data_IF_993953750116
#
_entry.id   IF_993953750116
#
_cell.length_a   1.000
_cell.length_b   1.000
_cell.length_c   1.000
_cell.angle_alpha   90.00
_cell.angle_beta   90.00
_cell.angle_gamma   90.00
#
_symmetry.space_group_name_H-M   'P 1'
#
loop_
_entity.id
_entity.type
_entity.pdbx_description
1 polymer ?
#
# COMPACT_ATOMS: atom_id res chain seq x y z
N UNK A 1 5.89 -44.38 10.02
CA UNK A 1 5.95 -43.82 9.38
C UNK A 1 5.94 -42.12 10.36
N UNK A 2 6.79 -41.49 9.80
CA UNK A 2 7.30 -40.32 10.87
C UNK A 2 6.77 -39.41 10.39
N UNK A 3 5.34 -38.97 9.86
CA UNK A 3 4.60 -37.86 9.19
C UNK A 3 5.43 -36.56 9.57
N UNK A 4 5.42 -36.19 8.89
CA UNK A 4 6.42 -34.87 8.58
C UNK A 4 5.05 -33.61 8.60
N UNK A 5 5.23 -32.76 10.00
CA UNK A 5 4.01 -32.13 9.80
C UNK A 5 4.00 -31.08 8.52
N UNK A 6 2.84 -30.74 8.12
CA UNK A 6 2.75 -30.14 7.07
C UNK A 6 2.08 -28.56 7.44
N UNK A 7 2.29 -27.12 6.87
CA UNK A 7 1.23 -26.28 6.90
C UNK A 7 1.51 -25.77 6.00
N UNK A 8 0.28 -25.08 5.52
CA UNK A 8 -0.36 -23.96 4.43
C UNK A 8 0.51 -22.58 4.86
N UNK A 9 1.22 -21.53 4.58
CA UNK A 9 1.74 -20.62 4.90
C UNK A 9 0.38 -19.42 4.77
N UNK A 10 -0.50 -19.39 4.29
CA UNK A 10 -1.70 -18.95 4.26
C UNK A 10 -2.24 -18.99 5.63
N UNK A 11 -2.24 -20.50 6.24
CA UNK A 11 -2.92 -20.73 7.42
C UNK A 11 -2.14 -20.09 8.27
N UNK A 12 -0.55 -20.34 8.34
CA UNK A 12 0.03 -19.57 9.18
C UNK A 12 0.13 -18.40 9.71
N UNK A 13 -0.06 -17.42 8.87
CA UNK A 13 -0.35 -15.94 8.95
C UNK A 13 -1.80 -15.82 9.69
N UNK A 14 -2.32 -16.50 9.29
CA UNK A 14 -4.08 -16.21 10.12
C UNK A 14 -4.26 -17.19 11.59
N UNK A 15 -3.21 -18.14 11.92
CA UNK A 15 -3.36 -18.91 13.05
C UNK A 15 -2.76 -18.23 14.35
N UNK A 16 -3.39 -17.96 15.30
CA UNK A 16 -2.83 -17.53 16.71
C UNK A 16 -1.92 -18.00 17.42
N UNK A 17 -1.56 -19.18 17.29
CA UNK A 17 -1.08 -20.10 17.31
C UNK A 17 0.59 -19.70 17.03
N UNK A 18 0.96 -19.43 15.57
CA UNK A 18 1.75 -18.73 14.95
C UNK A 18 2.49 -17.13 15.17
N UNK A 19 3.04 -16.92 16.17
CA UNK A 19 3.41 -15.19 16.64
C UNK A 19 4.27 -14.91 15.60
N UNK A 20 3.93 -13.87 14.70
CA UNK A 20 4.88 -13.32 13.82
C UNK A 20 5.54 -11.73 15.10
N UNK A 21 6.53 -11.28 14.23
CA UNK A 21 6.84 -10.12 15.06
C UNK A 21 7.49 -9.53 13.91
N UNK A 22 7.68 -7.71 13.54
CA UNK A 22 8.43 -7.39 12.76
C UNK A 22 9.85 -7.63 12.86
N UNK A 23 10.46 -7.85 11.50
CA UNK A 23 12.17 -7.77 11.96
C UNK A 23 12.50 -5.95 11.54
N UNK A 24 12.10 -6.20 10.15
CA UNK A 24 12.44 -4.64 10.09
C UNK A 24 11.48 -3.97 8.92
N UNK A 25 11.48 -2.75 8.99
CA UNK A 25 11.24 -1.66 8.12
C UNK A 25 11.41 -0.82 7.29
N UNK A 26 11.76 -0.82 5.53
CA UNK A 26 12.24 0.36 4.88
C UNK A 26 11.39 0.97 4.16
N UNK A 27 11.70 2.08 3.84
CA UNK A 27 11.25 3.04 3.05
C UNK A 27 11.91 3.19 1.54
N UNK A 28 11.33 3.07 0.38
CA UNK A 28 11.81 3.11 -0.85
C UNK A 28 11.72 4.34 -1.49
N UNK A 29 10.18 4.59 -1.81
CA UNK A 29 9.63 5.69 -2.14
C UNK A 29 8.96 6.98 -1.25
N UNK A 30 9.07 8.02 -0.93
CA UNK A 30 8.40 9.00 -0.12
C UNK A 30 8.58 10.26 -0.58
N UNK A 31 6.85 10.81 -1.50
CA UNK A 31 6.50 11.81 -2.12
C UNK A 31 5.66 12.58 -1.16
N UNK A 32 6.01 13.42 -0.56
CA UNK A 32 5.06 14.76 -0.76
C UNK A 32 4.91 15.85 -1.23
N UNK A 33 4.34 16.14 -2.19
CA UNK A 33 4.09 17.29 -3.15
C UNK A 33 3.20 17.82 -3.36
N UNK A 34 3.03 19.55 -3.51
CA UNK A 34 2.02 20.24 -3.72
C UNK A 34 1.36 20.75 -4.80
N UNK A 35 0.55 20.76 -4.99
CA UNK A 35 0.00 21.38 -6.71
C UNK A 35 0.73 20.33 -8.08
N UNK A 36 0.92 19.19 -7.75
CA UNK A 36 1.12 18.52 -9.72
C UNK A 36 0.03 18.84 -10.18
N UNK A 37 0.45 19.23 -11.47
CA UNK A 37 -0.56 18.91 -12.95
C UNK A 37 -1.23 17.44 -12.73
N UNK A 38 -2.75 17.22 -12.70
CA UNK A 38 -3.83 16.44 -12.77
C UNK A 38 -4.41 16.71 -13.74
N UNK A 39 -4.96 15.53 -14.12
CA UNK A 39 -6.18 15.48 -15.24
C UNK A 39 -6.97 16.56 -15.19
N UNK A 40 -7.32 17.74 -15.95
CA UNK A 40 -8.11 18.26 -16.40
C UNK A 40 -9.80 17.74 -15.32
N UNK A 41 -10.03 16.89 -15.56
CA UNK A 41 -11.47 15.95 -15.74
C UNK A 41 -11.11 15.97 -13.92
N UNK A 42 -10.34 15.67 -13.11
CA UNK A 42 -9.81 15.31 -11.69
C UNK A 42 -10.33 16.67 -11.27
N UNK A 43 -9.73 17.65 -11.71
CA UNK A 43 -10.48 19.48 -11.00
C UNK A 43 -11.92 19.72 -11.31
N UNK A 44 -12.45 19.17 -12.44
CA UNK A 44 -13.54 19.37 -12.57
C UNK A 44 -14.64 18.77 -11.62
N UNK A 45 -14.09 17.26 -11.59
CA UNK A 45 -15.11 16.65 -11.01
C UNK A 45 -14.58 16.38 -9.55
N UNK A 46 -14.22 17.61 -9.13
CA UNK A 46 -13.92 17.99 -7.68
C UNK A 46 -14.93 19.47 -6.96
N UNK A 47 -15.52 20.12 -8.44
CA UNK A 47 -15.99 21.01 -8.52
C UNK A 47 -17.89 20.85 -7.41
N UNK A 48 -18.03 21.27 -6.80
CA UNK A 48 -19.70 21.60 -6.63
C UNK A 48 -20.59 21.26 -7.49
N UNK A 49 -21.93 20.77 -7.67
CA UNK A 49 -22.36 20.50 -8.73
C UNK A 49 -23.17 21.78 -9.30
N UNK A 50 -23.32 22.86 -8.65
CA UNK A 50 -24.15 23.78 -8.84
C UNK A 50 -22.99 24.66 -9.96
N UNK A 51 -22.06 24.99 -9.34
CA UNK A 51 -20.39 24.93 -10.47
C UNK A 51 -20.67 24.65 -12.31
N UNK A 52 -20.69 22.95 -11.71
CA UNK A 52 -20.93 22.38 -12.52
C UNK A 52 -22.03 22.38 -13.58
N UNK A 53 -23.12 22.69 -12.80
CA UNK A 53 -24.14 23.30 -13.75
C UNK A 53 -24.31 24.68 -14.57
N UNK A 54 -23.71 25.58 -13.88
CA UNK A 54 -23.26 26.99 -14.37
C UNK A 54 -21.85 26.56 -15.56
N UNK A 55 -20.97 25.41 -15.38
CA UNK A 55 -20.02 25.60 -16.05
C UNK A 55 -19.89 24.33 -16.97
N UNK A 56 -21.09 23.54 -17.72
CA UNK A 56 -20.97 22.56 -18.22
C UNK A 56 -19.71 22.02 -18.99
N UNK A 57 -19.29 20.59 -18.92
CA UNK A 57 -18.41 19.98 -20.29
C UNK A 57 -18.87 20.53 -21.25
N UNK A 58 -18.59 21.18 -22.13
CA UNK A 58 -18.57 21.55 -24.05
C UNK A 58 -17.94 21.00 -24.27
N UNK A 59 -17.46 21.30 -25.97
CA UNK A 59 -16.95 20.49 -26.80
C UNK A 59 -15.53 21.08 -26.42
N UNK A 60 -14.94 21.60 -26.12
CA UNK A 60 -14.23 22.52 -25.62
C UNK A 60 -12.75 21.72 -24.69
N UNK A 61 -13.64 21.64 -23.43
CA UNK A 61 -13.66 21.50 -22.45
C UNK A 61 -13.47 19.63 -22.27
N UNK A 62 -14.37 19.14 -22.98
CA UNK A 62 -14.42 17.39 -23.37
C UNK A 62 -12.70 17.24 -24.41
N UNK A 63 -12.46 17.61 -25.33
CA UNK A 63 -10.92 17.75 -25.67
C UNK A 63 -9.90 17.69 -24.59
N UNK A 64 -9.78 18.71 -23.47
CA UNK A 64 -8.77 18.66 -22.91
C UNK A 64 -8.40 17.55 -21.45
N UNK A 65 -9.82 17.29 -21.49
CA UNK A 65 -10.28 16.44 -19.85
C UNK A 65 -9.42 15.89 -19.68
N UNK A 66 -7.98 14.89 -20.54
CA UNK A 66 -7.14 13.59 -19.84
C UNK A 66 -5.52 15.13 -20.11
N UNK A 67 -5.54 16.20 -20.49
CA UNK A 67 -4.24 16.70 -19.89
C UNK A 67 -4.27 17.29 -18.66
N UNK A 68 -3.11 17.58 -18.14
CA UNK A 68 -2.65 17.42 -17.00
C UNK A 68 -2.04 19.28 -17.02
N UNK A 69 -3.12 19.32 -15.85
CA UNK A 69 -2.85 20.87 -15.43
C UNK A 69 -2.98 21.11 -13.77
N UNK A 70 -2.35 22.07 -13.13
CA UNK A 70 -2.91 23.05 -11.99
C UNK A 70 -4.02 22.83 -11.70
N UNK A 71 -4.45 23.34 -10.26
CA UNK A 71 -5.42 24.08 -9.91
C UNK A 71 -5.73 25.38 -10.21
N UNK A 72 -4.39 25.92 -10.32
CA UNK A 72 -4.63 27.17 -10.64
C UNK A 72 -5.05 27.35 -12.44
N UNK A 73 -4.03 26.64 -13.30
CA UNK A 73 -4.65 26.59 -14.69
C UNK A 73 -6.53 26.36 -14.93
N UNK A 74 -6.40 25.15 -14.48
CA UNK A 74 -8.12 25.16 -14.07
C UNK A 74 -8.80 25.84 -13.65
N UNK A 75 -8.68 26.49 -12.94
CA UNK A 75 -9.49 27.66 -12.55
C UNK A 75 -9.27 28.69 -13.45
N UNK A 76 -8.03 28.85 -14.29
CA UNK A 76 -8.03 29.99 -15.72
C UNK A 76 -8.59 29.36 -16.77
N UNK A 77 -8.62 28.22 -17.13
CA UNK A 77 -9.33 27.50 -17.78
C UNK A 77 -11.11 27.60 -17.88
N UNK A 78 -11.32 27.38 -16.77
CA UNK A 78 -12.62 27.22 -16.41
C UNK A 78 -13.46 28.85 -15.99
N UNK A 79 -12.57 29.89 -16.20
CA UNK A 79 -12.73 31.17 -15.61
C UNK A 79 -13.22 31.57 -14.26
N UNK A 80 -12.50 30.66 -13.13
CA UNK A 80 -13.39 30.74 -12.04
C UNK A 80 -12.45 31.62 -10.97
N UNK A 81 -12.64 32.04 -9.94
CA UNK A 81 -12.02 32.97 -9.15
C UNK A 81 -10.53 31.96 -8.64
N UNK A 82 -9.35 32.98 -8.74
CA UNK A 82 -7.92 32.06 -8.01
C UNK A 82 -8.10 31.21 -6.41
N UNK A 83 -8.32 29.89 -6.78
CA UNK A 83 -8.28 29.13 -5.56
C UNK A 83 -9.97 28.20 -4.93
N UNK A 84 -10.32 29.26 -6.07
CA UNK A 84 -11.68 27.92 -6.35
C UNK A 84 -11.27 26.48 -6.11
N UNK A 85 -10.87 26.06 -7.26
CA UNK A 85 -10.21 24.93 -7.08
C UNK A 85 -8.64 24.59 -6.08
N UNK A 86 -9.02 24.12 -5.09
CA UNK A 86 -7.90 23.85 -4.26
C UNK A 86 -6.72 22.61 -4.67
N UNK A 87 -5.53 23.15 -5.00
CA UNK A 87 -4.46 22.59 -5.18
C UNK A 87 -3.80 21.08 -4.01
N UNK A 88 -4.20 20.26 -4.27
CA UNK A 88 -4.47 18.50 -3.55
C UNK A 88 -2.81 18.36 -3.31
N UNK A 89 -2.59 17.98 -2.01
CA UNK A 89 -1.03 17.53 -1.54
C UNK A 89 -0.80 16.18 -2.24
N UNK A 90 0.09 15.45 -2.81
CA UNK A 90 -0.02 14.43 -2.98
C UNK A 90 1.08 12.95 -2.34
N UNK A 91 0.64 12.32 -1.90
CA UNK A 91 1.62 11.40 -1.04
C UNK A 91 1.70 10.15 -1.74
N UNK A 92 2.60 9.35 -2.08
CA UNK A 92 3.40 8.18 -1.98
C UNK A 92 4.04 8.08 -1.41
N UNK A 93 3.72 6.37 -0.45
CA UNK A 93 4.87 6.06 0.52
C UNK A 93 4.50 4.64 -0.39
N UNK A 94 6.09 3.79 -0.49
CA UNK A 94 6.29 2.37 -0.58
C UNK A 94 7.68 2.35 0.18
N UNK A 95 7.62 0.75 0.42
CA UNK A 95 8.64 0.02 0.85
C UNK A 95 8.39 -1.41 1.26
N UNK A 96 9.49 -2.01 2.21
CA UNK A 96 9.32 -3.50 2.35
C UNK A 96 9.27 -3.45 3.82
N UNK A 97 8.78 -4.61 4.09
CA UNK A 97 8.89 -4.83 5.35
C UNK A 97 9.32 -6.54 5.85
N UNK A 98 10.09 -7.09 6.90
CA UNK A 98 10.08 -8.27 6.72
C UNK A 98 9.65 -8.72 8.48
N UNK A 99 8.71 -10.04 8.13
CA UNK A 99 7.96 -10.20 9.41
C UNK A 99 8.81 -11.26 9.96
N UNK A 100 8.91 -12.11 10.46
CA UNK A 100 9.69 -13.57 11.71
C UNK A 100 8.67 -14.51 12.17
N UNK A 101 8.86 -15.62 12.15
CA UNK A 101 8.07 -16.23 12.85
C UNK A 101 9.19 -17.47 13.17
N UNK A 102 9.05 -17.02 14.89
CA UNK A 102 10.73 -17.79 15.06
C UNK A 102 10.64 -19.11 15.39
N UNK A 103 9.35 -19.76 16.24
CA UNK A 103 8.66 -21.08 16.41
C UNK A 103 8.59 -21.90 15.22
N UNK A 104 8.42 -21.33 14.25
CA UNK A 104 8.80 -21.53 12.48
C UNK A 104 9.23 -20.79 12.13
N UNK A 105 10.81 -21.51 12.21
CA UNK A 105 11.79 -20.90 11.13
C UNK A 105 11.39 -19.99 9.88
N UNK A 106 10.69 -19.17 9.77
CA UNK A 106 10.37 -18.66 8.91
C UNK A 106 10.48 -17.12 8.76
N UNK A 107 10.66 -16.60 7.78
CA UNK A 107 10.61 -14.73 7.29
C UNK A 107 10.20 -14.54 5.82
N UNK A 108 8.98 -13.44 6.42
CA UNK A 108 8.33 -13.10 4.80
C UNK A 108 9.03 -11.83 4.80
N UNK A 109 9.88 -11.47 3.51
CA UNK A 109 9.65 -10.47 3.09
C UNK A 109 9.21 -9.52 2.27
N UNK A 110 8.39 -8.72 2.20
CA UNK A 110 7.01 -7.90 1.88
C UNK A 110 7.49 -6.89 1.04
N UNK A 111 6.56 -6.23 0.23
CA UNK A 111 6.28 -4.79 -0.21
C UNK A 111 4.90 -4.60 0.34
N UNK A 112 5.15 -2.60 0.65
CA UNK A 112 3.87 -2.51 0.73
C UNK A 112 3.67 -1.03 0.06
N UNK A 113 2.55 -0.57 0.09
CA UNK A 113 2.20 0.96 -0.88
C UNK A 113 1.12 1.43 -0.05
N UNK A 114 0.93 3.02 0.05
CA UNK A 114 -0.15 3.18 0.07
C UNK A 114 -1.32 3.28 -1.15
N UNK A 115 -0.68 3.82 -1.96
CA UNK A 115 -1.79 3.73 -3.49
C UNK A 115 -0.62 2.61 -4.32
N UNK A 116 -1.93 1.96 -5.37
CA UNK A 116 -1.25 1.16 -6.72
C UNK A 116 -0.69 2.93 -8.15
N UNK A 117 -1.25 3.77 -7.73
CA UNK A 117 -1.09 4.95 -8.24
C UNK A 117 0.36 5.67 -7.95
N UNK A 118 0.99 6.64 -8.92
CA UNK A 118 2.23 7.40 -8.81
C UNK A 118 2.09 8.39 -7.58
N UNK A 119 0.91 8.70 -6.98
CA UNK A 119 0.56 8.87 -5.72
C UNK A 119 -1.23 9.20 -5.28
N UNK A 120 -1.23 9.21 -4.33
CA UNK A 120 -2.36 10.04 -3.72
C UNK A 120 -3.07 11.08 -3.41
N UNK A 121 -4.07 11.78 -4.31
CA UNK A 121 -4.01 13.38 -3.90
C UNK A 121 -5.44 13.06 -2.66
N UNK A 122 -4.51 14.44 -1.44
CA UNK A 122 -5.14 14.70 -0.31
C UNK A 122 -6.16 16.01 -0.49
N UNK A 123 -6.67 16.75 0.00
CA UNK A 123 -6.88 18.28 -0.28
C UNK A 123 -6.93 18.58 1.12
N UNK A 124 -6.54 17.67 2.35
CA UNK A 124 -6.64 18.62 3.55
C UNK A 124 -5.69 19.26 3.92
N UNK A 125 -5.68 20.36 4.19
CA UNK A 125 -5.00 21.31 4.89
C UNK A 125 -3.55 20.66 5.94
N UNK A 126 -3.83 19.35 6.88
CA UNK A 126 -2.85 18.94 7.50
C UNK A 126 -2.33 18.01 7.30
N UNK A 127 -1.07 18.29 6.94
CA UNK A 127 -0.26 17.05 6.12
C UNK A 127 -0.04 16.10 6.99
N UNK A 128 0.36 16.05 8.43
CA UNK A 128 0.56 15.37 8.88
C UNK A 128 -0.49 13.99 9.34
N UNK A 129 -1.85 14.67 9.56
CA UNK A 129 -2.85 13.52 9.42
C UNK A 129 -3.13 13.58 8.39
N UNK A 130 -3.37 14.05 6.99
CA UNK A 130 -3.01 13.20 5.67
C UNK A 130 -2.18 11.76 5.84
N UNK A 131 -0.40 11.93 6.03
CA UNK A 131 0.26 11.18 5.91
C UNK A 131 0.06 10.21 6.74
N UNK A 132 -0.68 10.03 8.16
CA UNK A 132 -0.69 9.62 9.02
C UNK A 132 -1.75 8.33 8.51
N UNK A 133 -2.80 9.01 7.91
CA UNK A 133 -3.92 8.72 7.29
C UNK A 133 -3.44 7.57 6.35
N UNK A 134 -2.80 8.10 5.27
CA UNK A 134 -2.41 7.35 4.03
C UNK A 134 -1.38 6.07 4.36
N UNK A 135 -0.38 6.16 5.50
CA UNK A 135 0.62 5.46 5.92
C UNK A 135 -0.49 4.11 6.72
N UNK A 136 -1.32 4.46 7.17
CA UNK A 136 -2.21 3.17 7.85
C UNK A 136 -3.27 2.56 6.94
N UNK A 137 -3.25 3.50 5.94
CA UNK A 137 -3.85 2.57 4.37
C UNK A 137 -3.44 1.83 3.41
N UNK A 138 -1.62 1.84 4.10
CA UNK A 138 -1.05 0.96 3.08
C UNK A 138 -1.93 -0.85 2.76
N UNK A 139 -1.79 -1.25 1.65
CA UNK A 139 -1.42 -2.27 1.21
C UNK A 139 -0.41 -3.36 0.42
N UNK A 140 -0.39 -4.46 1.23
CA UNK A 140 0.42 -5.12 0.65
C UNK A 140 0.24 -6.01 -0.78
N UNK A 141 1.32 -5.74 -1.70
CA UNK A 141 1.58 -6.12 -2.97
C UNK A 141 2.75 -6.29 -3.68
N UNK A 142 2.67 -7.30 -4.62
CA UNK A 142 3.77 -7.59 -5.50
C UNK A 142 4.84 -8.59 -4.97
N UNK A 143 5.90 -9.02 -5.10
CA UNK A 143 6.52 -9.96 -4.88
C UNK A 143 6.35 -10.61 -3.23
N UNK A 144 6.33 -11.68 -2.72
CA UNK A 144 6.66 -12.13 -1.41
C UNK A 144 7.50 -12.90 -1.79
N UNK A 145 8.92 -12.96 -1.22
CA UNK A 145 10.08 -13.78 -0.65
C UNK A 145 9.90 -14.63 0.45
N UNK A 146 10.37 -15.72 0.78
CA UNK A 146 10.08 -16.59 1.74
C UNK A 146 11.46 -17.16 2.08
N UNK A 147 11.90 -16.90 3.65
CA UNK A 147 12.60 -17.93 3.83
C UNK A 147 12.16 -18.89 4.65
N UNK A 148 12.55 -20.42 4.56
CA UNK A 148 12.27 -21.15 5.66
C UNK A 148 13.41 -21.85 5.47
N UNK A 149 13.82 -22.24 7.20
CA UNK A 149 14.56 -23.27 7.19
C UNK A 149 14.62 -24.62 8.38
N UNK A 150 13.39 -24.77 8.03
CA UNK A 150 13.11 -25.72 9.10
C UNK A 150 12.73 -27.26 8.20
N UNK A 151 13.75 -28.16 8.27
CA UNK A 151 13.77 -29.40 7.44
C UNK A 151 12.72 -30.31 8.68
N UNK A 152 12.15 -29.81 9.16
CA UNK A 152 11.36 -30.96 10.39
C UNK A 152 10.27 -30.70 10.12
N UNK A 153 9.58 -29.63 9.20
CA UNK A 153 8.37 -29.22 9.03
C UNK A 153 7.96 -28.68 7.42
N UNK A 154 7.06 -29.33 6.43
CA UNK A 154 6.97 -28.87 5.21
C UNK A 154 5.82 -27.68 5.23
N UNK A 155 6.60 -26.74 4.58
CA UNK A 155 6.00 -25.51 4.25
C UNK A 155 5.20 -25.32 2.71
N UNK A 156 4.40 -25.54 2.22
CA UNK A 156 3.00 -25.19 1.24
C UNK A 156 2.63 -23.70 1.39
N UNK A 157 3.14 -23.46 0.11
CA UNK A 157 2.19 -21.93 -0.46
C UNK A 157 0.68 -22.65 -0.95
N UNK A 158 -0.81 -22.19 -1.07
CA UNK A 158 -1.85 -22.32 -1.97
C UNK A 158 -2.23 -21.25 -2.59
N UNK A 159 -2.46 -21.63 -4.02
CA UNK A 159 -2.60 -19.84 -4.42
C UNK A 159 -4.50 -20.06 -4.79
N UNK A 160 -5.22 -19.27 -5.40
CA UNK A 160 -6.44 -19.14 -5.76
C UNK A 160 -7.23 -20.49 -6.96
N UNK A 161 -6.16 -20.92 -7.21
CA UNK A 161 -6.50 -22.16 -8.23
C UNK A 161 -6.53 -23.27 -6.83
N UNK A 162 -6.21 -23.24 -6.19
CA UNK A 162 -5.70 -24.48 -5.42
C UNK A 162 -4.47 -25.24 -5.77
N UNK A 163 -3.40 -24.71 -6.43
CA UNK A 163 -2.63 -25.00 -6.88
C UNK A 163 -1.77 -25.05 -5.64
N UNK A 164 -0.89 -26.35 -5.59
CA UNK A 164 0.13 -26.18 -4.56
C UNK A 164 1.56 -25.96 -4.60
N UNK A 165 2.27 -25.21 -3.93
CA UNK A 165 4.08 -25.04 -3.87
C UNK A 165 4.41 -25.02 -3.24
N UNK A 166 5.37 -26.07 -2.92
CA UNK A 166 6.28 -26.38 -1.41
C UNK A 166 7.53 -25.43 -1.63
N UNK A 167 7.76 -25.08 -0.24
CA UNK A 167 8.63 -24.01 0.06
C UNK A 167 9.61 -25.11 0.48
N UNK A 168 10.76 -25.56 0.06
CA UNK A 168 11.84 -26.13 0.16
C UNK A 168 12.83 -25.22 0.91
N UNK A 169 13.10 -26.13 1.96
CA UNK A 169 13.92 -25.24 3.19
C UNK A 169 15.64 -24.54 2.67
N UNK A 170 15.85 -23.69 2.67
CA UNK A 170 16.89 -22.67 2.28
C UNK A 170 17.31 -21.79 3.33
N UNK A 171 18.64 -21.90 2.99
CA UNK A 171 19.37 -20.83 3.82
C UNK A 171 19.24 -19.01 2.90
N UNK A 172 18.68 -18.97 2.10
CA UNK A 172 18.34 -17.66 1.38
C UNK A 172 16.62 -17.77 1.29
N UNK A 173 16.09 -16.19 0.92
CA UNK A 173 14.96 -15.94 0.25
C UNK A 173 14.41 -16.75 -0.77
N UNK A 174 13.39 -17.39 -0.94
CA UNK A 174 12.70 -17.56 -1.96
C UNK A 174 11.72 -16.87 -2.67
N UNK A 175 11.49 -16.76 -3.96
CA UNK A 175 10.74 -15.98 -4.45
C UNK A 175 9.39 -16.76 -4.44
N UNK A 176 8.26 -16.53 -4.13
CA UNK A 176 7.09 -17.34 -4.29
C UNK A 176 6.69 -17.23 -6.09
N UNK A 177 6.29 -17.75 -6.78
CA UNK A 177 5.27 -17.61 -8.00
C UNK A 177 3.98 -16.44 -7.62
N UNK A 178 3.83 -16.01 -8.65
CA UNK A 178 3.00 -14.50 -8.97
C UNK A 178 1.74 -15.48 -8.22
N UNK A 179 1.06 -16.34 -8.50
CA UNK A 179 0.19 -16.73 -7.88
C UNK A 179 -0.13 -16.68 -6.40
N UNK A 180 0.79 -17.55 -6.17
CA UNK A 180 1.10 -17.66 -4.68
C UNK A 180 1.47 -16.46 -3.99
N UNK A 181 2.21 -16.02 -4.60
CA UNK A 181 2.11 -14.68 -3.83
C UNK A 181 1.14 -13.33 -4.01
N UNK A 182 0.47 -13.36 -4.61
CA UNK A 182 -0.86 -12.61 -4.75
C UNK A 182 -2.05 -13.59 -3.62
N UNK A 183 -1.74 -14.72 -3.78
CA UNK A 183 -2.86 -15.61 -2.84
C UNK A 183 -1.75 -15.03 -1.22
N UNK A 184 -0.69 -14.95 -0.92
CA UNK A 184 -0.14 -14.25 0.10
C UNK A 184 -1.03 -13.02 0.53
N UNK A 185 -0.19 -12.21 -0.29
CA UNK A 185 -0.70 -10.70 0.00
C UNK A 185 -1.99 -10.59 0.50
N UNK A 186 -3.10 -11.16 -0.54
CA UNK A 186 -4.31 -10.77 -0.16
C UNK A 186 -4.87 -11.46 1.22
N UNK A 187 -3.95 -12.38 1.76
CA UNK A 187 -4.23 -13.13 2.75
C UNK A 187 -4.25 -11.91 3.83
N UNK A 188 -3.11 -11.46 3.79
CA UNK A 188 -2.12 -10.26 4.75
C UNK A 188 -3.09 -9.45 4.69
N UNK A 189 -3.54 -8.78 3.53
CA UNK A 189 -4.81 -7.18 3.37
C UNK A 189 -5.83 -7.77 4.07
N UNK A 190 -6.64 -8.64 3.40
CA UNK A 190 -7.64 -9.52 4.54
C UNK A 190 -8.05 -9.47 5.84
N UNK A 191 -6.82 -10.17 6.41
CA UNK A 191 -6.63 -10.09 8.06
C UNK A 191 -6.19 -8.78 8.37
N UNK A 192 -5.75 -7.54 7.50
CA UNK A 192 -5.67 -6.28 8.36
C UNK A 192 -7.03 -6.09 8.53
N UNK A 193 -7.96 -5.81 6.85
CA UNK A 193 -9.13 -5.00 6.73
C UNK A 193 -10.07 -5.90 7.83
N UNK A 194 -10.19 -7.07 8.04
CA UNK A 194 -11.32 -7.90 8.60
C UNK A 194 -11.07 -8.22 10.26
N UNK A 195 -9.80 -8.21 10.82
CA UNK A 195 -9.30 -8.30 11.87
C UNK A 195 -7.88 -7.58 12.38
N UNK A 196 -7.93 -6.07 12.44
CA UNK A 196 -7.05 -5.31 12.17
C UNK A 196 -5.74 -5.68 13.50
N UNK A 197 -6.33 -5.87 14.78
CA UNK A 197 -5.75 -6.42 15.78
C UNK A 197 -4.84 -7.77 15.67
N UNK A 198 -4.71 -8.51 15.01
CA UNK A 198 -3.91 -9.55 14.42
C UNK A 198 -2.59 -9.07 13.51
N UNK A 199 -2.61 -7.79 12.90
CA UNK A 199 -1.56 -7.18 12.40
C UNK A 199 -0.72 -5.88 13.06
N UNK A 200 -1.44 -5.81 13.79
CA UNK A 200 -1.69 -4.27 14.81
C UNK A 200 0.17 -4.04 15.08
N UNK A 201 0.83 -5.22 15.46
CA UNK A 201 2.52 -4.72 15.45
C UNK A 201 3.08 -4.21 14.43
N UNK A 202 2.54 -4.89 13.22
CA UNK A 202 3.12 -4.83 11.87
C UNK A 202 2.68 -3.65 11.35
N UNK A 203 1.13 -3.32 11.45
CA UNK A 203 1.18 -1.48 11.04
C UNK A 203 1.24 -0.85 11.83
N UNK A 204 1.46 -1.12 12.93
CA UNK A 204 2.17 0.39 13.87
C UNK A 204 3.77 0.35 13.56
N UNK A 205 4.39 -0.57 13.10
CA UNK A 205 5.78 -0.64 12.89
C UNK A 205 6.16 0.38 11.72
N UNK A 206 5.16 0.09 10.60
CA UNK A 206 5.21 0.51 9.12
C UNK A 206 4.71 2.36 9.78
N UNK A 207 3.65 2.32 10.20
CA UNK A 207 3.27 3.65 10.31
C UNK A 207 4.55 4.43 10.98
N UNK A 208 4.52 3.88 12.19
CA UNK A 208 5.58 4.36 13.15
C UNK A 208 6.81 5.03 12.02
N UNK A 209 7.70 3.98 11.33
CA UNK A 209 8.69 4.03 10.74
C UNK A 209 8.31 5.64 9.86
N UNK A 210 7.39 5.25 9.00
CA UNK A 210 6.93 5.99 7.74
C UNK A 210 6.99 7.79 8.63
N UNK A 211 6.57 7.53 9.61
CA UNK A 211 5.72 9.36 10.29
C UNK A 211 7.69 9.56 10.79
N UNK A 212 8.47 8.61 11.41
CA UNK A 212 9.53 8.77 11.73
C UNK A 212 10.51 9.67 10.55
N UNK A 213 10.60 8.67 9.81
CA UNK A 213 11.24 9.30 8.17
C UNK A 213 10.94 10.86 7.74
N UNK A 214 9.46 10.62 7.85
CA UNK A 214 8.45 12.29 7.58
C UNK A 214 9.19 13.21 8.56
N UNK A 215 8.85 13.03 9.90
CA UNK A 215 9.91 14.15 10.93
C UNK A 215 11.44 14.30 10.61
N UNK A 216 12.26 13.11 10.37
CA UNK A 216 13.41 13.62 9.93
C UNK A 216 13.62 14.11 8.98
N UNK A 217 13.00 14.06 8.00
CA UNK A 217 13.04 14.62 6.30
C UNK A 217 12.80 16.12 6.49
N UNK A 218 11.60 15.90 7.36
CA UNK A 218 11.19 17.45 7.19
C UNK A 218 10.37 18.19 8.55
N UNK A 219 10.31 17.89 9.70
CA UNK A 219 10.77 18.44 10.72
C UNK A 219 11.61 19.18 10.79
N UNK A 220 10.88 20.76 11.78
CA UNK A 220 12.45 21.15 12.32
C UNK A 220 12.86 20.69 13.57
#
# INVERSE_FOLDING_TARGET
MNDTPSFILQDILTKPDFIFRTHNVKIDKFIIQKNLPMMFLAHYDSLPDDIKTQKPLDLSLLKMMNEKVTAQEACRILELPAGTIQAATHIKISGTTVIVCDDFPLALHLSFTNTAKESQATYHSDIDQSLNAEAGNFVFAGNVNVLHKSTAKTLTSVDFSEEEYIIEPSDGYTRLPNAHALSTTHTLNTLKDNSPQALSYLQQSIQDKIMSHYHEQFGI
#
